data_IF_310059592284
#
_entry.id   IF_310059592284
#
_cell.length_a   1.000
_cell.length_b   1.000
_cell.length_c   1.000
_cell.angle_alpha   90.00
_cell.angle_beta   90.00
_cell.angle_gamma   90.00
#
_symmetry.space_group_name_H-M   'P 1'
#
loop_
_entity.id
_entity.type
_entity.pdbx_description
1 polymer ?
#
# COMPACT_ATOMS: atom_id res chain seq x y z
N UNK A 1 -39.87 51.28 2.96
CA UNK A 1 -39.06 50.29 1.34
C UNK A 1 -37.90 49.77 2.17
N UNK A 2 -37.70 48.56 1.94
CA UNK A 2 -37.03 47.71 2.89
C UNK A 2 -35.78 47.07 1.85
N UNK A 3 -34.63 47.35 1.86
CA UNK A 3 -33.79 46.61 0.97
C UNK A 3 -32.55 46.21 2.40
N UNK A 4 -32.91 45.70 2.83
CA UNK A 4 -31.98 44.12 3.67
C UNK A 4 -30.70 43.77 2.86
N UNK A 5 -29.92 43.46 3.38
CA UNK A 5 -28.83 42.33 2.50
C UNK A 5 -28.92 41.23 2.49
N UNK A 6 -29.25 40.52 1.42
CA UNK A 6 -29.14 38.70 1.66
C UNK A 6 -27.72 38.62 1.44
N UNK A 7 -27.15 38.60 3.03
CA UNK A 7 -26.01 37.90 3.38
C UNK A 7 -25.70 36.36 2.90
N UNK A 8 -24.65 35.82 2.08
CA UNK A 8 -24.53 34.86 1.55
C UNK A 8 -24.39 33.60 3.01
N UNK A 9 -25.34 32.68 3.69
CA UNK A 9 -24.99 31.72 4.94
C UNK A 9 -24.14 30.91 4.49
N UNK A 10 -22.70 31.01 3.97
CA UNK A 10 -22.20 30.17 3.75
C UNK A 10 -22.07 28.93 5.54
N UNK A 11 -23.06 27.99 5.64
CA UNK A 11 -22.98 27.32 6.24
C UNK A 11 -21.67 26.31 6.20
N UNK A 12 -20.64 26.30 7.18
CA UNK A 12 -19.57 25.74 7.09
C UNK A 12 -20.01 24.34 7.23
N UNK A 13 -20.28 22.95 6.41
CA UNK A 13 -20.32 22.03 6.65
C UNK A 13 -19.28 21.75 7.84
N UNK A 14 -19.88 21.01 9.33
CA UNK A 14 -19.70 20.75 10.60
C UNK A 14 -18.91 19.58 9.68
N UNK A 15 -17.70 19.16 8.86
CA UNK A 15 -17.25 17.91 8.98
C UNK A 15 -17.08 17.28 10.41
N UNK A 16 -17.46 16.65 10.77
CA UNK A 16 -17.54 15.72 12.52
C UNK A 16 -15.97 15.15 11.67
N UNK A 17 -14.80 15.76 11.82
CA UNK A 17 -13.64 14.68 12.36
C UNK A 17 -13.99 13.67 13.65
N UNK A 18 -14.17 12.66 13.11
CA UNK A 18 -14.38 11.54 14.35
C UNK A 18 -12.68 11.38 14.84
N UNK A 19 -12.47 11.18 16.41
CA UNK A 19 -11.52 10.83 16.61
C UNK A 19 -10.77 9.65 15.86
N UNK A 20 -9.77 9.73 15.17
CA UNK A 20 -9.41 8.36 14.76
C UNK A 20 -8.66 7.37 15.74
N UNK A 21 -9.49 6.77 16.51
CA UNK A 21 -9.43 5.84 17.14
C UNK A 21 -9.26 4.43 16.88
N UNK A 22 -8.18 3.64 17.43
CA UNK A 22 -8.14 2.08 16.96
C UNK A 22 -7.90 1.38 15.93
N UNK A 23 -6.63 1.63 14.72
CA UNK A 23 -5.96 -0.06 14.99
C UNK A 23 -7.13 -0.69 13.67
N UNK A 24 -7.64 0.70 12.57
CA UNK A 24 -7.93 -0.06 11.18
C UNK A 24 -7.13 -0.06 10.11
N UNK A 25 -6.77 -1.21 10.12
CA UNK A 25 -5.56 -0.78 8.47
C UNK A 25 -5.52 -0.13 7.47
N UNK A 26 -4.23 0.21 7.35
CA UNK A 26 -4.79 2.00 7.35
C UNK A 26 -4.76 1.43 5.46
N UNK A 27 -5.93 1.89 4.97
CA UNK A 27 -6.52 1.71 3.73
C UNK A 27 -6.19 2.99 2.76
N UNK A 28 -5.98 3.20 1.58
CA UNK A 28 -5.54 2.04 1.13
C UNK A 28 -4.00 1.58 1.18
N UNK A 29 -4.20 -0.48 1.46
CA UNK A 29 -3.17 -1.15 1.60
C UNK A 29 -2.94 -1.91 0.41
N UNK A 30 -1.31 -2.18 0.52
CA UNK A 30 -1.16 -3.17 -0.82
C UNK A 30 -1.26 -4.88 -0.20
N UNK A 31 -2.18 -6.05 -1.12
CA UNK A 31 -2.03 -6.51 -0.93
C UNK A 31 -1.51 -7.59 -2.32
N UNK A 32 -1.15 -8.64 -1.63
CA UNK A 32 -1.13 -10.11 -2.95
C UNK A 32 -1.86 -11.17 -2.73
N UNK A 33 -2.66 -11.73 -3.76
CA UNK A 33 -2.58 -13.05 -3.83
C UNK A 33 -2.03 -14.36 -3.14
N UNK A 34 -2.31 -14.97 -2.83
CA UNK A 34 -1.38 -16.22 -2.37
C UNK A 34 -0.98 -17.49 -3.04
N UNK A 35 -2.55 -17.29 -4.00
CA UNK A 35 -2.52 -18.50 -5.29
C UNK A 35 -3.07 -17.63 -6.51
N UNK A 36 -2.54 -18.17 -7.37
CA UNK A 36 -2.48 -18.24 -8.88
C UNK A 36 -3.92 -18.31 -9.62
N UNK A 37 -4.57 -17.22 -10.27
CA UNK A 37 -6.19 -17.57 -10.97
C UNK A 37 -7.12 -16.91 -9.84
N UNK A 38 -6.96 -16.24 -8.61
CA UNK A 38 -7.94 -15.68 -8.08
C UNK A 38 -8.85 -15.05 -8.62
N UNK A 39 -10.11 -15.32 -8.78
CA UNK A 39 -10.85 -14.82 -9.17
C UNK A 39 -11.52 -13.31 -8.70
N UNK A 40 -11.58 -11.90 -9.07
CA UNK A 40 -12.43 -10.84 -8.72
C UNK A 40 -13.51 -10.75 -9.73
N UNK A 41 -13.97 -10.35 -8.51
CA UNK A 41 -16.04 -10.10 -9.04
C UNK A 41 -16.31 -8.43 -8.43
N UNK A 42 -17.15 -8.48 -9.67
CA UNK A 42 -17.96 -7.02 -9.89
C UNK A 42 -18.65 -6.74 -8.35
N UNK A 43 -19.35 -7.51 -7.33
CA UNK A 43 -19.71 -7.35 -5.55
C UNK A 43 -19.00 -8.09 -4.79
N UNK A 44 -19.03 -8.25 -3.84
CA UNK A 44 -18.95 -8.55 -2.24
C UNK A 44 -19.89 -9.69 -2.38
N UNK A 45 -20.38 -10.72 -3.18
CA UNK A 45 -20.67 -11.56 -3.03
C UNK A 45 -20.34 -12.96 -4.38
N UNK A 46 -20.75 -14.47 -3.73
CA UNK A 46 -20.12 -15.11 -4.57
C UNK A 46 -20.88 -15.36 -6.08
N UNK A 47 -22.19 -14.98 -6.20
CA UNK A 47 -23.30 -14.91 -7.22
C UNK A 47 -22.84 -14.02 -8.25
N UNK A 48 -21.65 -12.96 -8.14
CA UNK A 48 -21.72 -11.99 -9.03
C UNK A 48 -20.53 -11.78 -10.08
N UNK A 49 -20.51 -11.94 -11.45
CA UNK A 49 -20.01 -11.83 -12.18
C UNK A 49 -18.77 -11.68 -11.84
N UNK A 50 -17.73 -12.21 -12.47
CA UNK A 50 -15.97 -12.56 -12.37
C UNK A 50 -15.78 -11.42 -13.72
N UNK A 51 -15.51 -10.51 -13.47
CA UNK A 51 -14.69 -9.33 -13.70
C UNK A 51 -13.37 -9.82 -14.21
N UNK A 52 -12.33 -10.23 -13.71
CA UNK A 52 -11.10 -10.78 -13.89
C UNK A 52 -10.51 -11.85 -13.14
N UNK A 53 -8.97 -12.09 -13.57
CA UNK A 53 -8.26 -13.25 -12.28
C UNK A 53 -7.28 -12.25 -12.17
N UNK A 54 -6.58 -12.69 -11.02
CA UNK A 54 -5.72 -11.81 -10.41
C UNK A 54 -4.65 -13.07 -10.60
N UNK A 55 -3.13 -12.80 -10.96
CA UNK A 55 -2.07 -14.04 -10.58
C UNK A 55 -1.52 -13.76 -9.82
N UNK A 56 -0.83 -14.72 -9.23
CA UNK A 56 -0.15 -14.66 -7.53
C UNK A 56 1.02 -13.71 -7.84
N UNK A 57 1.30 -13.41 -6.48
CA UNK A 57 2.00 -12.09 -6.53
C UNK A 57 1.87 -10.80 -7.05
N UNK A 58 0.46 -10.79 -7.58
CA UNK A 58 0.49 -9.76 -8.34
C UNK A 58 -0.02 -8.19 -6.90
N UNK A 59 0.72 -6.71 -6.74
CA UNK A 59 0.14 -6.46 -6.01
C UNK A 59 -0.73 -5.52 -6.50
N UNK A 60 -1.98 -5.61 -5.58
CA UNK A 60 -3.32 -5.02 -5.91
C UNK A 60 -3.38 -3.95 -4.78
N UNK A 61 -3.73 -2.94 -4.92
CA UNK A 61 -4.28 -1.91 -3.95
C UNK A 61 -5.77 -2.52 -3.50
N UNK A 62 -5.78 -2.77 -1.80
CA UNK A 62 -7.16 -2.49 -1.45
C UNK A 62 -7.53 -1.05 -0.83
N UNK A 63 -8.93 -0.91 -1.57
CA UNK A 63 -8.84 0.35 -0.56
C UNK A 63 -10.21 0.31 0.24
N UNK A 64 -10.89 -0.67 0.52
CA UNK A 64 -11.76 -1.11 1.59
C UNK A 64 -11.86 -2.20 1.59
N UNK A 65 -11.94 -2.43 3.07
CA UNK A 65 -12.88 -4.00 3.55
C UNK A 65 -14.33 -4.30 3.58
N UNK A 66 -14.87 -5.04 3.24
CA UNK A 66 -16.45 -5.14 3.55
C UNK A 66 -16.78 -6.23 4.14
N UNK A 67 -17.23 -7.36 5.38
CA UNK A 67 -17.14 -8.40 5.75
C UNK A 67 -15.56 -9.34 5.42
N UNK A 68 -16.12 -10.05 4.69
CA UNK A 68 -15.08 -10.89 4.33
C UNK A 68 -14.74 -10.99 2.90
N UNK A 69 -14.91 -9.69 2.63
CA UNK A 69 -14.72 -9.18 0.82
C UNK A 69 -13.50 -7.66 0.98
N UNK A 70 -11.80 -7.74 0.43
CA UNK A 70 -11.78 -6.47 -0.04
C UNK A 70 -12.05 -6.15 -1.27
N UNK A 71 -12.12 -4.97 -1.09
CA UNK A 71 -12.73 -4.04 -2.50
C UNK A 71 -11.10 -3.54 -3.17
N UNK A 72 -10.75 -3.85 -3.81
CA UNK A 72 -9.38 -3.65 -4.57
C UNK A 72 -9.62 -2.71 -5.82
N UNK A 73 -9.01 -1.75 -6.14
CA UNK A 73 -8.80 -0.85 -7.20
C UNK A 73 -7.83 -1.12 -8.17
N UNK A 74 -8.34 -2.07 -9.14
CA UNK A 74 -7.02 -1.66 -10.45
C UNK A 74 -7.08 -0.76 -11.49
N UNK A 75 -6.17 -0.76 -11.95
CA UNK A 75 -4.92 0.13 -13.14
C UNK A 75 -6.33 0.11 -14.04
N UNK A 76 -7.68 -0.13 -14.09
CA UNK A 76 -8.59 0.34 -14.92
C UNK A 76 -9.68 1.06 -14.85
N UNK A 77 -9.48 1.66 -13.29
CA UNK A 77 -10.72 2.51 -12.20
C UNK A 77 -11.38 1.57 -11.56
N UNK A 78 -11.53 0.12 -12.38
CA UNK A 78 -12.80 -0.93 -11.63
C UNK A 78 -12.44 -0.89 -10.48
N UNK A 79 -13.58 -0.77 -9.67
CA UNK A 79 -13.19 -1.36 -8.41
C UNK A 79 -14.09 -2.91 -8.40
N UNK A 80 -13.48 -3.81 -7.34
CA UNK A 80 -13.27 -5.23 -8.23
C UNK A 80 -12.94 -5.87 -6.01
N UNK A 81 -13.99 -6.84 -5.97
CA UNK A 81 -14.03 -7.41 -5.07
C UNK A 81 -12.96 -9.12 -5.31
N UNK A 82 -12.82 -9.05 -3.80
CA UNK A 82 -11.52 -10.62 -3.94
C UNK A 82 -12.20 -11.17 -2.33
N UNK A 83 -12.22 -11.96 -1.85
CA UNK A 83 -12.39 -12.91 -0.69
C UNK A 83 -10.96 -12.35 0.00
N UNK A 84 -10.76 -12.44 1.36
CA UNK A 84 -10.17 -12.01 2.20
C UNK A 84 -8.98 -12.71 2.97
N UNK A 85 -9.79 -14.27 2.35
CA UNK A 85 -8.84 -15.81 2.49
C UNK A 85 -7.79 -15.99 1.48
N UNK A 86 -8.41 -15.28 -0.02
CA UNK A 86 -6.88 -15.13 -0.53
C UNK A 86 -5.91 -14.56 -0.92
N UNK A 87 -6.48 -13.41 -0.11
CA UNK A 87 -5.43 -12.14 0.09
C UNK A 87 -4.50 -12.24 0.95
N UNK A 88 -3.31 -12.09 0.69
CA UNK A 88 -1.87 -11.75 1.90
C UNK A 88 -1.91 -10.53 2.12
N UNK A 89 -2.60 -9.73 3.13
CA UNK A 89 -1.82 -7.90 3.06
C UNK A 89 -0.46 -8.07 3.43
N UNK A 90 0.07 -7.18 2.54
CA UNK A 90 1.92 -6.40 2.83
C UNK A 90 1.54 -5.34 3.89
N UNK A 91 2.22 -5.86 5.07
CA UNK A 91 1.69 -4.67 6.20
C UNK A 91 3.80 -4.54 5.79
N UNK A 92 3.50 -2.90 5.88
CA UNK A 92 5.10 -2.39 5.32
C UNK A 92 5.99 -2.90 6.57
N UNK A 93 6.89 -3.57 6.43
CA UNK A 93 8.05 -3.34 7.24
C UNK A 93 9.16 -2.58 7.41
N UNK A 94 9.73 -2.44 8.23
CA UNK A 94 10.61 -1.45 8.56
C UNK A 94 12.03 -1.76 8.05
N UNK A 95 12.80 -1.63 6.79
CA UNK A 95 13.95 -1.60 6.46
C UNK A 95 14.98 -0.63 6.35
N UNK A 96 16.01 -0.72 5.94
CA UNK A 96 17.52 0.04 6.55
C UNK A 96 18.29 -0.26 5.24
N UNK A 97 18.50 1.14 4.64
CA UNK A 97 19.30 0.96 3.27
C UNK A 97 21.35 0.75 3.92
N UNK A 98 21.70 -0.45 3.13
CA UNK A 98 23.10 -0.62 3.47
C UNK A 98 24.08 -0.02 2.51
N UNK A 99 23.63 0.65 1.59
CA UNK A 99 24.53 1.19 0.69
C UNK A 99 24.35 2.69 0.68
N UNK A 100 24.99 3.69 0.55
CA UNK A 100 25.38 4.98 0.43
C UNK A 100 24.66 5.83 -1.31
N UNK A 101 24.40 6.72 -1.14
CA UNK A 101 23.91 7.11 -2.70
C UNK A 101 23.07 6.17 -3.72
N UNK A 102 21.96 5.50 -2.37
CA UNK A 102 21.37 4.47 -3.61
C UNK A 102 19.67 5.09 -4.40
N UNK A 103 19.65 5.60 -5.10
CA UNK A 103 18.88 6.33 -5.93
C UNK A 103 17.58 5.27 -5.80
N UNK A 104 16.46 6.12 -5.13
CA UNK A 104 15.16 5.51 -5.05
C UNK A 104 14.54 6.12 -6.77
N UNK A 105 13.90 5.16 -7.54
CA UNK A 105 13.33 5.38 -8.57
C UNK A 105 11.18 5.38 -8.82
N UNK A 106 10.91 6.20 -9.71
CA UNK A 106 9.42 5.89 -9.95
C UNK A 106 8.85 4.91 -10.23
N UNK A 107 9.51 4.22 -10.81
CA UNK A 107 8.91 2.93 -10.98
C UNK A 107 10.05 1.54 -11.12
N UNK A 108 9.55 0.21 -11.00
CA UNK A 108 10.54 -0.69 -10.98
C UNK A 108 11.06 -0.80 -12.38
N UNK A 109 12.29 0.21 -12.58
CA UNK A 109 12.79 0.33 -14.21
C UNK A 109 14.07 1.02 -14.02
N UNK A 110 15.15 0.38 -14.59
CA UNK A 110 15.83 0.92 -15.02
C UNK A 110 16.26 2.13 -14.83
N UNK A 111 15.59 2.66 -16.40
CA UNK A 111 15.34 3.71 -17.15
C UNK A 111 14.42 4.88 -16.57
N UNK A 112 13.94 4.82 -15.52
CA UNK A 112 12.83 5.34 -14.35
C UNK A 112 14.24 6.33 -13.59
N UNK A 113 12.99 7.95 -13.69
CA UNK A 113 13.44 8.66 -13.16
C UNK A 113 13.67 8.72 -11.78
N UNK A 114 15.03 9.17 -10.97
CA UNK A 114 15.06 8.90 -9.80
C UNK A 114 14.20 10.06 -8.90
N UNK A 115 13.37 9.83 -8.10
CA UNK A 115 12.64 10.33 -6.94
C UNK A 115 13.29 10.90 -5.78
N UNK A 116 14.36 10.63 -5.41
CA UNK A 116 14.95 10.51 -4.40
C UNK A 116 16.36 9.83 -4.62
N UNK A 117 17.28 10.40 -3.47
CA UNK A 117 18.53 9.12 -3.04
C UNK A 117 18.44 8.68 -1.44
N UNK A 118 18.87 8.63 -0.90
CA UNK A 118 18.78 7.15 0.38
C UNK A 118 19.90 7.23 0.62
N UNK A 119 20.54 7.41 1.75
CA UNK A 119 21.97 7.43 2.69
C UNK A 119 22.06 6.37 3.42
N UNK A 120 22.72 5.57 3.67
CA UNK A 120 24.03 4.92 4.24
C UNK A 120 22.95 4.86 5.27
N UNK A 121 22.12 3.54 6.39
CA UNK A 121 21.74 3.67 7.67
C UNK A 121 19.84 3.75 7.72
N UNK A 122 19.74 5.06 6.86
CA UNK A 122 18.48 5.10 6.20
C UNK A 122 17.15 4.16 6.43
N UNK A 123 16.18 4.66 7.32
CA UNK A 123 15.10 3.85 7.60
C UNK A 123 13.98 4.12 6.69
N UNK A 124 13.47 3.01 6.11
CA UNK A 124 12.63 3.15 5.07
C UNK A 124 11.45 1.77 5.26
N UNK A 125 10.08 2.52 4.86
CA UNK A 125 9.21 1.48 4.68
C UNK A 125 9.07 0.93 3.79
N UNK A 126 9.43 -0.19 3.88
CA UNK A 126 9.05 -1.38 3.15
C UNK A 126 8.00 -2.21 2.56
N UNK A 127 7.35 -1.94 1.87
CA UNK A 127 5.77 -2.11 0.89
C UNK A 127 5.39 -3.26 0.29
N UNK A 128 6.40 -3.16 -1.01
CA UNK A 128 5.86 -4.32 -2.12
C UNK A 128 7.44 -4.69 -2.73
N UNK A 129 7.66 -6.11 -2.84
CA UNK A 129 8.74 -6.41 -3.53
C UNK A 129 8.17 -6.65 -5.47
N UNK A 130 8.57 -6.39 -5.70
CA UNK A 130 8.29 -6.30 -7.87
C UNK A 130 9.61 -7.13 -8.51
N UNK A 131 10.17 -8.16 -8.35
CA UNK A 131 10.91 -8.50 -9.07
C UNK A 131 11.87 -8.70 -8.39
N UNK A 132 12.91 -7.82 -8.76
CA UNK A 132 14.69 -7.50 -8.03
C UNK A 132 13.92 -5.39 -7.46
N UNK A 133 12.82 -5.41 -8.01
CA UNK A 133 12.60 -3.78 -7.03
C UNK A 133 11.71 -3.94 -5.88
N UNK A 134 11.84 -2.99 -4.82
CA UNK A 134 11.41 -3.35 -3.81
C UNK A 134 10.64 -1.76 -3.84
N UNK A 135 9.46 -1.28 -3.64
CA UNK A 135 8.62 0.12 -3.46
C UNK A 135 8.70 0.26 -1.95
N UNK A 136 9.54 1.11 -1.60
CA UNK A 136 9.77 2.12 -0.33
C UNK A 136 9.20 3.02 -0.26
N UNK A 137 8.68 3.39 1.02
CA UNK A 137 8.16 4.82 1.63
C UNK A 137 9.39 5.49 2.39
N UNK A 138 9.91 6.20 2.06
CA UNK A 138 10.95 7.30 2.93
C UNK A 138 10.12 8.31 3.11
N UNK A 139 9.55 8.05 4.68
CA UNK A 139 8.64 8.92 5.38
C UNK A 139 9.96 10.48 5.92
N UNK A 140 9.57 11.70 5.47
CA UNK A 140 8.69 12.35 5.36
C UNK A 140 8.27 13.02 3.67
N UNK A 141 9.48 12.34 2.95
CA UNK A 141 9.93 13.10 1.33
C UNK A 141 9.51 12.13 0.26
N UNK A 142 9.43 11.24 0.57
CA UNK A 142 9.16 10.20 -0.82
C UNK A 142 8.58 8.69 -1.42
N UNK A 143 7.58 8.20 -1.66
CA UNK A 143 7.72 6.91 -1.84
C UNK A 143 8.36 6.78 -3.83
N UNK A 144 9.09 5.57 -3.66
CA UNK A 144 9.94 5.03 -5.01
C UNK A 144 10.46 3.51 -4.88
N UNK A 145 10.88 3.24 -5.94
CA UNK A 145 11.28 1.61 -6.28
C UNK A 145 12.88 1.89 -6.03
N UNK A 146 13.36 0.90 -5.19
CA UNK A 146 14.78 0.71 -5.02
C UNK A 146 15.14 -0.85 -5.02
N UNK A 147 16.36 -1.15 -5.65
CA UNK A 147 16.85 -2.46 -5.88
C UNK A 147 16.69 -3.24 -4.56
N UNK A 148 16.54 -4.54 -4.68
CA UNK A 148 16.12 -5.56 -3.70
C UNK A 148 18.01 -5.48 -2.67
N UNK A 149 18.75 -5.26 -3.35
CA UNK A 149 19.97 -6.13 -3.41
C UNK A 149 20.79 -4.58 -2.21
N UNK A 150 20.06 -3.31 -1.97
CA UNK A 150 20.85 -2.74 -0.82
C UNK A 150 19.71 -2.16 0.25
N UNK A 151 18.59 -2.76 0.26
CA UNK A 151 17.68 -2.74 1.41
C UNK A 151 17.41 -3.87 2.44
N UNK A 152 17.59 -4.02 3.15
CA UNK A 152 17.75 -4.79 4.23
C UNK A 152 16.51 -4.77 4.98
N UNK A 153 15.71 -5.85 5.02
CA UNK A 153 14.33 -6.35 5.80
C UNK A 153 14.69 -5.90 7.56
N UNK A 154 14.37 -5.17 8.49
CA UNK A 154 14.83 -4.91 10.04
C UNK A 154 13.97 -5.69 10.12
N UNK A 155 14.05 -7.25 10.93
CA UNK A 155 13.35 -8.12 11.61
C UNK A 155 12.90 -7.09 12.67
N UNK A 156 11.72 -6.58 12.46
CA UNK A 156 10.58 -6.30 13.82
C UNK A 156 11.01 -7.21 14.61
N UNK A 157 11.63 -7.90 15.91
CA UNK A 157 11.53 -8.42 17.04
C UNK A 157 10.79 -8.88 17.18
N UNK A 158 10.46 -10.06 16.82
CA UNK A 158 8.88 -11.28 17.61
C UNK A 158 9.67 -12.64 17.52
N UNK A 159 10.91 -12.88 17.23
CA UNK A 159 11.54 -14.10 17.07
C UNK A 159 12.77 -14.64 17.14
N UNK A 160 13.07 -14.08 18.90
CA UNK A 160 13.92 -14.87 19.32
C UNK A 160 15.46 -15.13 18.39
N UNK A 161 16.43 -14.51 19.24
CA UNK A 161 17.67 -14.52 19.11
C UNK A 161 18.40 -15.84 19.04
N UNK A 162 18.08 -16.73 17.62
CA UNK A 162 19.29 -17.76 17.39
C UNK A 162 20.27 -16.63 16.50
N UNK A 163 21.59 -16.82 18.04
CA UNK A 163 23.13 -17.03 17.53
C UNK A 163 23.19 -17.82 16.69
N UNK A 164 23.91 -17.45 15.53
CA UNK A 164 24.99 -18.14 14.63
C UNK A 164 26.09 -18.48 15.53
N UNK A 165 26.14 -19.31 16.63
CA UNK A 165 27.48 -20.23 16.47
C UNK A 165 27.93 -21.30 15.92
N UNK A 166 28.60 -20.88 14.89
CA UNK A 166 30.42 -21.88 14.27
C UNK A 166 29.93 -22.90 13.55
#
# INVERSE_FOLDING_TARGET
MIHALAGLLFVPLLICVLPDDAGAAQFPFSARPIRDHVRVRADSTLYSPILGELMADAPIRVVAERWDWYKISLPSEIPAYVHSSFLKQISPTLAQVTASGVNARAYASREAPVVGTLSHEDRVEYSVQEGEWIKIKSLPKFSGYVHSQFVVPIPTAGGDLEHPQR
#
